data_IF_068283944159
#
_entry.id   IF_068283944159
#
_cell.length_a   1.000
_cell.length_b   1.000
_cell.length_c   1.000
_cell.angle_alpha   90.00
_cell.angle_beta   90.00
_cell.angle_gamma   90.00
#
_symmetry.space_group_name_H-M   'P 1'
#
loop_
_entity.id
_entity.type
_entity.pdbx_description
1 polymer ?
#
# COMPACT_ATOMS: atom_id res chain seq x y z
N UNK A 1 -0.80 9.66 2.01
CA UNK A 1 -1.28 9.92 0.63
C UNK A 1 -0.65 8.73 -0.24
N UNK A 2 0.41 9.34 -0.48
CA UNK A 2 1.90 8.58 -1.29
C UNK A 2 3.04 7.78 -1.10
N UNK A 3 3.32 7.88 -0.21
CA UNK A 3 4.06 7.21 1.05
C UNK A 3 4.06 5.38 0.80
N UNK A 4 5.44 4.94 0.53
CA UNK A 4 5.04 3.88 -0.09
C UNK A 4 5.14 3.03 1.37
N UNK A 5 4.46 1.52 1.03
CA UNK A 5 4.65 0.52 2.60
C UNK A 5 6.00 0.48 2.63
N UNK A 6 6.86 0.45 2.66
CA UNK A 6 8.22 0.16 2.94
C UNK A 6 8.58 0.80 4.13
N UNK A 7 8.91 2.52 3.72
CA UNK A 7 8.40 3.57 4.18
C UNK A 7 7.38 3.88 5.22
N UNK A 8 6.59 2.93 5.23
CA UNK A 8 5.31 3.04 6.91
C UNK A 8 5.99 1.94 7.38
N UNK A 9 6.95 0.75 7.15
CA UNK A 9 7.14 0.04 7.82
C UNK A 9 8.65 -0.15 8.81
N UNK A 10 9.23 1.21 8.49
CA UNK A 10 10.51 1.58 8.53
C UNK A 10 11.64 0.88 8.47
N UNK A 11 11.76 -0.27 6.82
CA UNK A 11 12.59 -1.01 6.62
C UNK A 11 13.79 0.00 6.00
N UNK A 12 15.45 -0.32 6.37
CA UNK A 12 15.99 -0.25 6.19
C UNK A 12 16.33 0.07 4.97
N UNK A 13 15.95 -1.20 4.14
CA UNK A 13 16.52 -1.12 2.73
C UNK A 13 15.16 -0.59 2.07
N UNK A 14 15.38 0.86 1.69
CA UNK A 14 14.43 1.27 0.27
C UNK A 14 15.07 1.86 -0.28
N UNK A 15 14.83 1.80 -1.64
CA UNK A 15 15.60 2.44 -3.10
C UNK A 15 14.61 3.57 -3.65
N UNK A 16 15.05 3.87 -4.87
CA UNK A 16 14.10 4.63 -5.70
C UNK A 16 13.30 4.35 -6.33
N UNK A 17 12.55 2.71 -5.79
CA UNK A 17 10.97 2.42 -6.07
C UNK A 17 9.82 2.88 -4.98
N UNK A 18 10.35 3.69 -4.13
CA UNK A 18 9.38 4.61 -3.72
C UNK A 18 8.95 5.99 -4.19
N UNK A 19 9.55 6.54 -4.86
CA UNK A 19 9.23 7.23 -6.11
C UNK A 19 8.25 6.52 -7.37
N UNK A 20 8.45 5.15 -7.85
CA UNK A 20 7.70 4.85 -9.13
C UNK A 20 6.64 4.27 -7.67
N UNK A 21 5.86 4.25 -6.75
CA UNK A 21 4.90 4.21 -5.44
C UNK A 21 4.14 5.79 -5.71
N UNK A 22 4.92 6.27 -5.64
CA UNK A 22 4.24 7.80 -5.23
C UNK A 22 3.77 8.65 -6.50
N UNK A 23 4.42 7.76 -7.81
CA UNK A 23 3.83 7.96 -9.22
C UNK A 23 2.62 6.84 -9.46
N UNK A 24 2.53 5.67 -9.24
CA UNK A 24 1.81 5.22 -9.37
C UNK A 24 0.13 5.63 -8.89
N UNK A 25 0.59 5.94 -7.39
CA UNK A 25 -0.55 6.76 -6.53
C UNK A 25 -1.07 8.03 -7.04
N UNK A 26 -0.50 9.23 -7.62
CA UNK A 26 -0.28 10.34 -8.54
C UNK A 26 -1.75 9.79 -9.79
N UNK A 27 -0.84 8.63 -10.57
CA UNK A 27 -1.55 8.39 -11.76
C UNK A 27 -2.88 7.58 -11.23
N UNK A 28 -3.13 6.90 -10.60
CA UNK A 28 -4.23 6.28 -10.06
C UNK A 28 -5.31 7.71 -9.57
N UNK A 29 -4.91 8.66 -8.86
CA UNK A 29 -6.06 9.78 -8.66
C UNK A 29 -6.42 10.21 -9.64
N UNK A 30 -5.32 10.93 -10.77
CA UNK A 30 -5.70 11.19 -11.72
C UNK A 30 -6.92 10.61 -12.68
N UNK A 31 -6.67 9.07 -12.91
CA UNK A 31 -8.09 8.78 -13.06
C UNK A 31 -8.81 8.19 -12.50
N UNK A 32 -9.08 8.38 -11.40
CA UNK A 32 -10.41 8.47 -10.07
C UNK A 32 -10.89 9.32 -9.77
N UNK A 33 -9.56 10.70 -10.36
CA UNK A 33 -10.31 12.07 -9.45
C UNK A 33 -10.67 12.42 -7.97
N UNK A 34 -9.34 11.35 -7.47
CA UNK A 34 -9.84 11.05 -5.84
C UNK A 34 -8.55 10.23 -5.47
N UNK A 35 -8.25 10.76 -4.36
CA UNK A 35 -6.84 9.87 -3.78
C UNK A 35 -6.88 8.32 -3.43
N UNK A 36 -6.36 7.31 -4.16
CA UNK A 36 -6.78 6.25 -3.57
C UNK A 36 -6.31 5.68 -2.33
N UNK A 37 -5.29 6.49 -1.83
CA UNK A 37 -5.12 6.13 -0.29
C UNK A 37 -4.80 7.15 0.60
N UNK A 38 -6.33 7.43 0.55
CA UNK A 38 -6.48 9.01 1.66
C UNK A 38 -6.27 8.64 3.03
N UNK A 39 -5.16 7.91 3.41
CA UNK A 39 -4.60 7.55 4.88
C UNK A 39 -4.16 8.81 6.08
N UNK A 40 -4.70 8.46 6.77
CA UNK A 40 -5.14 9.78 8.34
C UNK A 40 -3.44 9.43 9.45
N UNK A 41 -3.15 8.68 9.41
CA UNK A 41 -2.17 7.86 9.52
C UNK A 41 -1.33 6.71 9.40
N UNK A 42 -0.10 6.63 9.60
CA UNK A 42 0.82 5.35 9.23
C UNK A 42 0.05 4.13 8.68
N UNK A 43 -0.57 3.85 10.22
CA UNK A 43 -1.33 2.02 10.45
C UNK A 43 -2.32 2.40 9.37
N UNK A 44 -3.08 3.38 9.21
CA UNK A 44 -4.18 3.59 8.51
C UNK A 44 -3.97 3.74 6.98
N UNK A 45 -3.26 4.35 6.66
CA UNK A 45 -2.32 4.26 5.21
C UNK A 45 -2.08 2.78 5.11
N UNK A 46 -1.04 2.34 5.06
CA UNK A 46 -1.21 0.70 5.95
C UNK A 46 -1.95 0.05 5.42
N UNK A 47 -3.25 -0.20 6.27
CA UNK A 47 -4.21 -0.99 6.03
C UNK A 47 -4.99 -0.51 4.74
N UNK A 48 -4.99 0.72 4.30
CA UNK A 48 -5.63 0.48 2.86
C UNK A 48 -5.09 0.19 1.96
N UNK A 49 -3.51 0.20 2.44
CA UNK A 49 -2.74 -0.46 0.96
C UNK A 49 -3.28 -2.08 0.85
N UNK A 50 -2.93 -2.82 1.84
CA UNK A 50 -3.15 -3.87 2.14
C UNK A 50 -5.02 -4.45 1.54
N UNK A 51 -5.67 -3.58 1.86
CA UNK A 51 -7.02 -3.82 1.94
C UNK A 51 -7.05 -4.02 -0.23
N UNK A 52 -6.42 -2.80 -0.50
CA UNK A 52 -6.77 -2.65 -1.79
C UNK A 52 -5.82 -3.64 -2.98
N UNK A 53 -4.29 -4.15 -2.14
CA UNK A 53 -3.12 -4.85 -2.94
C UNK A 53 -3.67 -6.25 -2.58
N UNK A 54 -4.24 -6.39 -1.46
CA UNK A 54 -4.72 -7.67 -0.76
C UNK A 54 -3.46 -8.39 0.28
N UNK A 55 -3.44 -8.98 1.11
CA UNK A 55 -2.61 -9.66 2.33
C UNK A 55 -1.79 -10.36 1.36
N UNK A 56 -0.60 -9.93 1.64
CA UNK A 56 0.69 -10.16 1.10
C UNK A 56 1.33 -12.16 1.84
N UNK A 57 1.68 -12.62 0.95
CA UNK A 57 2.30 -13.93 1.24
C UNK A 57 3.63 -14.07 2.47
N UNK A 58 3.81 -14.99 2.47
CA UNK A 58 4.43 -14.92 3.68
C UNK A 58 6.26 -14.90 2.58
N UNK A 59 6.57 -15.17 1.67
CA UNK A 59 7.39 -15.16 0.87
C UNK A 59 7.67 -13.20 0.20
N UNK A 60 6.31 -12.58 0.24
CA UNK A 60 6.34 -11.40 -0.22
C UNK A 60 6.97 -10.66 1.19
N UNK A 61 7.01 -11.13 2.38
CA UNK A 61 7.19 -10.69 3.96
C UNK A 61 9.06 -10.69 3.88
N UNK A 62 9.60 -11.58 3.12
CA UNK A 62 10.79 -11.52 3.36
C UNK A 62 11.91 -10.45 3.73
N UNK A 63 11.53 -9.70 3.19
CA UNK A 63 12.24 -8.03 2.80
C UNK A 63 12.19 -7.13 3.58
N UNK A 64 10.86 -7.53 5.10
CA UNK A 64 10.81 -6.85 5.66
C UNK A 64 11.56 -7.37 7.11
N UNK A 65 12.90 -6.45 7.08
CA UNK A 65 14.05 -6.57 8.40
C UNK A 65 13.30 -6.65 9.57
N UNK A 66 11.97 -5.53 9.69
CA UNK A 66 11.56 -5.49 11.04
C UNK A 66 10.70 -6.46 12.01
N UNK A 67 10.93 -6.88 12.74
CA UNK A 67 10.49 -8.13 13.52
C UNK A 67 9.00 -7.25 13.75
N UNK A 68 9.02 -6.14 14.42
CA UNK A 68 7.23 -5.81 14.64
C UNK A 68 6.62 -5.61 13.46
N UNK A 69 7.04 -4.74 12.28
CA UNK A 69 6.54 -4.67 11.43
C UNK A 69 5.47 -5.91 10.60
N UNK A 70 6.59 -6.46 10.85
CA UNK A 70 6.59 -8.00 10.12
C UNK A 70 5.33 -8.85 11.48
N UNK A 71 5.53 -9.28 12.15
CA UNK A 71 4.31 -9.43 13.35
C UNK A 71 3.05 -8.56 12.88
N UNK A 72 2.99 -6.97 13.01
CA UNK A 72 2.09 -6.23 12.64
C UNK A 72 0.93 -7.07 11.25
N UNK A 73 1.73 -6.67 9.99
CA UNK A 73 1.03 -7.10 8.81
C UNK A 73 0.64 -8.50 9.19
N UNK A 74 1.23 -9.40 9.74
CA UNK A 74 0.94 -11.28 10.37
C UNK A 74 -0.63 -10.65 10.71
N UNK A 75 -0.73 -9.86 11.48
CA UNK A 75 -1.99 -9.74 12.92
C UNK A 75 -3.58 -9.35 12.03
N UNK A 76 -2.88 -8.75 10.95
CA UNK A 76 -3.89 -7.87 10.36
C UNK A 76 -5.25 -9.12 9.31
N UNK A 77 -6.09 -8.99 9.18
CA UNK A 77 -7.05 -9.73 8.49
C UNK A 77 -6.64 -10.16 7.44
N UNK A 78 -7.09 -11.26 6.77
CA UNK A 78 -6.96 -11.25 5.49
C UNK A 78 -7.81 -10.54 4.62
N UNK A 79 -7.06 -9.77 3.34
CA UNK A 79 -8.02 -9.32 2.80
C UNK A 79 -7.76 -9.91 1.35
N UNK A 80 -8.64 -10.36 0.23
CA UNK A 80 -8.67 -10.31 -1.03
C UNK A 80 -7.79 -9.57 -1.89
N UNK A 81 -7.43 -8.68 -1.58
CA UNK A 81 -7.67 -7.29 -2.79
C UNK A 81 -8.71 -6.75 -3.58
N UNK A 82 -8.79 -6.19 -3.99
CA UNK A 82 -9.80 -5.23 -4.96
C UNK A 82 -9.31 -5.35 -6.03
N UNK A 83 -9.85 -5.26 -7.41
CA UNK A 83 -10.20 -4.99 -8.86
C UNK A 83 -9.46 -3.67 -9.02
N UNK A 84 -8.47 -3.08 -9.71
CA UNK A 84 -7.83 -2.24 -10.15
C UNK A 84 -9.04 -1.30 -11.10
N UNK A 85 -10.18 -1.84 -11.47
CA UNK A 85 -11.44 -1.35 -12.32
C UNK A 85 -12.51 -0.76 -11.32
N UNK A 86 -12.11 -1.10 -9.90
CA UNK A 86 -13.08 -0.28 -9.03
C UNK A 86 -12.48 1.15 -9.16
N UNK A 87 -11.20 1.41 -9.53
CA UNK A 87 -10.70 2.99 -9.35
C UNK A 87 -10.57 3.76 -10.84
N UNK A 88 -10.64 2.75 -11.78
CA UNK A 88 -10.89 3.24 -13.10
C UNK A 88 -12.16 3.52 -13.69
N UNK A 89 -13.22 2.81 -13.26
CA UNK A 89 -14.80 3.03 -13.26
C UNK A 89 -15.20 4.61 -13.20
N UNK A 90 -14.05 5.67 -12.94
CA UNK A 90 -14.63 6.97 -12.42
C UNK A 90 -15.24 7.13 -14.39
N UNK A 91 -16.60 7.51 -14.38
CA UNK A 91 -17.25 7.81 -15.27
C UNK A 91 -17.04 9.27 -16.02
N UNK A 92 -16.78 9.46 -17.77
CA UNK A 92 -16.55 10.91 -17.82
C UNK A 92 -17.04 11.99 -17.33
#
# INVERSE_FOLDING_TARGET
>A
WYRAPELLLCCENYGTSIDVWSVGCIFAELLGRKPIFPGTECLNQLKLIINLLGSQREEDLEFIDNPKARRYIKSLPYSPGAPLSRYTSAHP
#
